data_IF_142211277071
#
_entry.id   IF_142211277071
#
_cell.length_a   1.000
_cell.length_b   1.000
_cell.length_c   1.000
_cell.angle_alpha   90.00
_cell.angle_beta   90.00
_cell.angle_gamma   90.00
#
_symmetry.space_group_name_H-M   'P 1'
#
loop_
_entity.id
_entity.type
_entity.pdbx_description
1 polymer ?
#
# COMPACT_ATOMS: atom_id res chain seq x y z
N UNK A 1 -28.92 8.17 -2.31
CA UNK A 1 -27.38 7.38 -2.12
C UNK A 1 -27.94 6.47 -0.64
N UNK A 2 -26.86 4.86 -1.12
CA UNK A 2 -26.79 4.13 -0.46
C UNK A 2 -25.91 4.24 0.81
N UNK A 3 -24.52 4.80 0.28
CA UNK A 3 -23.46 5.46 1.15
C UNK A 3 -24.13 6.31 2.63
N UNK A 4 -24.73 7.34 1.86
CA UNK A 4 -25.00 8.19 2.44
C UNK A 4 -26.44 7.97 3.79
N UNK A 5 -27.19 7.10 3.27
CA UNK A 5 -27.82 6.25 4.08
C UNK A 5 -27.45 5.10 5.13
N UNK A 6 -26.51 4.44 4.90
CA UNK A 6 -26.05 4.10 6.03
C UNK A 6 -25.09 4.82 6.59
N UNK A 7 -24.10 6.09 6.58
CA UNK A 7 -23.73 7.02 7.82
C UNK A 7 -24.69 7.35 8.29
N UNK A 8 -25.93 7.65 7.97
CA UNK A 8 -27.12 8.40 8.69
C UNK A 8 -27.58 7.31 9.30
N UNK A 9 -27.96 6.16 9.03
CA UNK A 9 -29.13 5.21 9.83
C UNK A 9 -28.12 4.44 10.85
N UNK A 10 -26.89 3.77 10.63
CA UNK A 10 -26.09 3.01 11.33
C UNK A 10 -25.08 3.94 12.76
N UNK A 11 -25.06 2.95 13.28
CA UNK A 11 -24.69 3.66 15.07
C UNK A 11 -23.56 3.59 14.70
N UNK A 12 -22.94 2.45 14.19
CA UNK A 12 -21.20 2.88 13.82
C UNK A 12 -21.26 2.48 12.40
N UNK A 13 -19.99 2.88 11.63
CA UNK A 13 -19.77 2.87 10.31
C UNK A 13 -18.01 2.63 10.30
N UNK A 14 -17.58 1.19 9.50
CA UNK A 14 -15.95 1.55 8.77
C UNK A 14 -16.27 2.16 7.45
N UNK A 15 -15.42 3.13 7.10
CA UNK A 15 -15.37 3.51 5.69
C UNK A 15 -14.27 3.18 5.03
N UNK A 16 -14.04 2.82 4.15
CA UNK A 16 -12.48 2.43 3.31
C UNK A 16 -12.88 3.56 2.11
N UNK A 17 -11.92 4.30 1.71
CA UNK A 17 -11.39 5.37 0.95
C UNK A 17 -9.86 6.14 0.47
N UNK A 18 -10.15 6.93 -0.34
CA UNK A 18 -8.76 7.95 -0.70
C UNK A 18 -8.64 8.71 0.47
N UNK A 19 -7.64 9.80 0.47
CA UNK A 19 -7.16 10.37 1.79
C UNK A 19 -8.11 11.67 2.02
N UNK A 20 -8.79 11.90 0.58
CA UNK A 20 -9.96 12.68 1.03
C UNK A 20 -11.81 12.56 1.61
N UNK A 21 -11.43 10.81 1.64
CA UNK A 21 -12.60 10.61 2.37
C UNK A 21 -12.03 10.46 3.85
N UNK A 22 -10.97 9.87 4.12
CA UNK A 22 -10.46 10.14 5.63
C UNK A 22 -10.63 11.67 6.09
N UNK A 23 -10.18 12.27 5.79
CA UNK A 23 -10.14 13.91 5.99
C UNK A 23 -11.56 14.26 6.12
N UNK A 24 -12.43 13.90 5.55
CA UNK A 24 -13.73 14.28 5.80
C UNK A 24 -14.83 13.98 7.11
N UNK A 25 -14.20 12.85 7.24
CA UNK A 25 -14.82 11.43 8.56
C UNK A 25 -14.04 11.78 9.32
N UNK A 26 -12.53 12.40 9.60
CA UNK A 26 -11.53 12.16 10.65
C UNK A 26 -12.21 12.85 11.93
N UNK A 27 -12.23 12.21 12.75
CA UNK A 27 -12.27 12.80 14.19
C UNK A 27 -14.24 12.42 14.66
N UNK A 28 -14.95 11.90 13.72
CA UNK A 28 -16.03 11.47 13.85
C UNK A 28 -16.22 9.68 15.09
N UNK A 29 -16.51 9.83 15.84
CA UNK A 29 -16.70 8.74 16.63
C UNK A 29 -17.34 7.84 16.71
N UNK A 30 -18.29 7.84 15.35
CA UNK A 30 -18.92 6.85 14.78
C UNK A 30 -18.25 6.49 13.63
N UNK A 31 -17.30 6.92 13.08
CA UNK A 31 -16.65 6.37 12.11
C UNK A 31 -15.20 5.99 12.36
N UNK A 32 -15.05 4.77 11.74
CA UNK A 32 -14.02 4.05 12.05
C UNK A 32 -13.16 4.04 10.64
N UNK A 33 -12.22 5.20 9.64
CA UNK A 33 -11.65 5.62 8.37
C UNK A 33 -11.00 5.08 8.24
N UNK A 34 -10.57 4.25 7.26
CA UNK A 34 -8.86 3.35 6.44
C UNK A 34 -8.73 3.82 5.03
N UNK A 35 -7.60 4.26 4.77
CA UNK A 35 -7.09 5.26 4.14
C UNK A 35 -6.35 4.49 3.24
N UNK A 36 -5.40 5.29 2.29
CA UNK A 36 -4.30 4.67 1.30
C UNK A 36 -3.23 3.99 2.80
N UNK A 37 -2.83 2.68 2.66
CA UNK A 37 -1.99 2.13 3.70
C UNK A 37 -0.68 2.85 3.34
N UNK A 38 -0.17 3.26 2.54
CA UNK A 38 1.50 3.50 1.86
C UNK A 38 2.46 2.19 2.64
N UNK A 39 1.87 0.99 2.35
CA UNK A 39 2.58 -0.03 2.78
C UNK A 39 3.57 -0.01 1.92
N UNK A 40 5.06 -0.62 2.65
CA UNK A 40 6.12 -0.75 1.91
C UNK A 40 7.17 -2.04 2.65
N UNK A 41 7.61 -2.39 2.23
CA UNK A 41 8.82 -3.40 2.35
C UNK A 41 10.23 -2.50 2.51
N UNK A 42 11.09 -3.05 2.99
CA UNK A 42 12.45 -2.22 3.95
C UNK A 42 13.53 -3.08 3.62
N UNK A 43 14.70 -3.46 2.90
CA UNK A 43 15.40 -4.11 2.91
C UNK A 43 16.63 -3.37 3.66
N UNK A 44 17.17 -4.15 4.99
CA UNK A 44 18.29 -3.64 5.77
C UNK A 44 19.75 -3.87 5.30
N UNK A 45 20.83 -2.52 5.66
CA UNK A 45 22.42 -2.94 5.08
C UNK A 45 22.79 -4.45 5.52
N UNK A 46 22.32 -5.30 6.14
CA UNK A 46 22.77 -6.49 6.57
C UNK A 46 22.35 -7.77 5.74
N UNK A 47 21.27 -7.57 5.18
CA UNK A 47 20.65 -8.05 3.66
C UNK A 47 20.70 -7.68 2.50
N UNK A 48 20.78 -6.72 2.53
CA UNK A 48 20.73 -5.86 0.79
C UNK A 48 21.21 -6.44 -0.11
N UNK A 49 22.40 -7.08 0.02
CA UNK A 49 23.56 -7.66 -0.88
C UNK A 49 23.04 -9.35 -1.03
N UNK A 50 22.09 -9.47 -0.70
CA UNK A 50 21.21 -10.83 -0.98
C UNK A 50 19.74 -10.72 -1.48
N UNK A 51 19.53 -9.70 -2.12
CA UNK A 51 18.07 -9.26 -2.30
C UNK A 51 17.29 -10.43 -3.60
N UNK A 52 18.25 -10.95 -3.98
CA UNK A 52 17.36 -11.77 -4.80
C UNK A 52 16.62 -13.03 -4.16
N UNK A 53 17.02 -13.20 -2.92
CA UNK A 53 16.65 -14.74 -2.57
C UNK A 53 15.33 -13.59 -1.81
N UNK A 54 15.08 -12.84 -1.94
CA UNK A 54 13.51 -12.20 -1.41
C UNK A 54 12.93 -11.62 -3.01
N UNK A 55 13.28 -11.51 -3.86
CA UNK A 55 12.14 -11.45 -4.90
C UNK A 55 10.97 -11.96 -5.20
N UNK A 56 10.91 -12.91 -4.77
CA UNK A 56 9.28 -13.60 -4.85
C UNK A 56 8.04 -12.41 -3.93
N UNK A 57 9.08 -12.45 -2.74
CA UNK A 57 8.18 -11.27 -1.83
C UNK A 57 8.13 -10.39 -1.97
N UNK A 58 9.17 -9.65 -2.58
CA UNK A 58 9.02 -8.22 -3.03
C UNK A 58 7.70 -8.26 -4.34
N UNK A 59 8.06 -9.13 -5.87
CA UNK A 59 6.49 -9.21 -6.21
C UNK A 59 5.82 -9.67 -5.59
N UNK A 60 5.04 -10.21 -5.04
CA UNK A 60 4.00 -10.70 -4.41
C UNK A 60 3.55 -9.34 -3.54
N UNK A 61 4.42 -8.73 -3.00
CA UNK A 61 3.69 -7.88 -2.08
C UNK A 61 3.40 -6.70 -2.69
N UNK A 62 3.36 -6.36 -4.01
CA UNK A 62 3.49 -5.67 -5.09
C UNK A 62 2.23 -6.24 -5.72
N UNK A 63 1.67 -7.30 -5.73
CA UNK A 63 1.23 -7.76 -6.95
C UNK A 63 -0.43 -8.90 -6.59
N UNK A 64 -0.20 -9.24 -5.38
CA UNK A 64 -1.43 -10.23 -5.06
C UNK A 64 -2.71 -8.95 -4.89
N UNK A 65 -3.62 -9.61 -5.35
CA UNK A 65 -4.82 -9.20 -5.20
C UNK A 65 -4.67 -8.00 -6.19
N UNK A 66 -3.98 -8.44 -7.31
CA UNK A 66 -4.27 -6.94 -8.05
C UNK A 66 -3.63 -5.52 -8.06
N UNK A 67 -2.79 -5.64 -6.47
CA UNK A 67 -2.34 -4.26 -5.75
C UNK A 67 -3.21 -3.30 -5.72
N UNK A 68 -4.47 -4.02 -5.25
CA UNK A 68 -6.07 -3.28 -4.86
C UNK A 68 -6.31 -3.41 -3.20
N UNK A 69 -4.96 -3.61 -2.69
CA UNK A 69 -5.10 -3.59 -1.16
C UNK A 69 -4.56 -2.30 -0.32
N UNK A 70 -5.03 -1.80 0.91
CA UNK A 70 -3.42 -1.01 1.51
C UNK A 70 -2.69 -1.71 2.28
N UNK A 71 -2.80 -2.98 2.24
CA UNK A 71 -1.86 -3.80 3.00
C UNK A 71 -0.98 -4.12 1.62
N UNK A 72 -1.07 -4.03 0.18
CA UNK A 72 0.32 -4.31 -0.69
C UNK A 72 1.17 -3.22 -0.95
N UNK A 73 2.28 -3.63 -1.38
CA UNK A 73 3.63 -2.71 -0.90
C UNK A 73 3.95 -1.72 -2.19
N UNK A 74 3.45 -0.30 -1.33
CA UNK A 74 3.36 0.63 -2.65
C UNK A 74 5.01 1.23 -2.54
N UNK A 75 6.09 0.99 -1.63
CA UNK A 75 7.35 0.95 -1.92
C UNK A 75 8.43 0.23 -1.22
N UNK A 76 9.18 -0.11 -2.09
CA UNK A 76 10.33 -1.07 -1.46
C UNK A 76 11.49 -0.36 -1.84
N UNK A 77 12.41 -0.45 -0.09
CA UNK A 77 13.16 0.93 0.54
C UNK A 77 14.36 -0.06 0.48
N UNK A 78 15.80 0.28 0.15
CA UNK A 78 16.71 -0.17 0.39
C UNK A 78 17.97 0.54 0.07
N UNK A 79 19.20 0.85 0.64
CA UNK A 79 20.24 1.77 0.37
C UNK A 79 21.11 1.63 -0.63
N UNK A 80 20.74 0.44 -1.61
CA UNK A 80 21.76 0.45 -2.63
C UNK A 80 20.91 -0.71 -3.59
N UNK A 81 21.47 -0.78 -4.75
CA UNK A 81 21.01 -2.12 -5.52
C UNK A 81 19.56 -1.60 -6.40
N UNK A 82 18.50 -0.97 -6.18
CA UNK A 82 17.95 -0.37 -5.98
C UNK A 82 17.48 -0.12 -7.42
N UNK A 83 18.14 0.39 -8.03
CA UNK A 83 18.16 -0.28 -9.89
C UNK A 83 17.78 -1.58 -10.27
N UNK A 84 19.29 -2.83 -9.77
CA UNK A 84 18.61 -3.80 -9.92
C UNK A 84 17.27 -4.66 -9.16
N UNK A 85 17.25 -4.23 -8.43
CA UNK A 85 15.79 -4.48 -7.77
C UNK A 85 14.74 -4.17 -8.59
N UNK A 86 14.82 -3.09 -9.05
CA UNK A 86 13.63 -2.30 -9.81
C UNK A 86 13.58 -3.05 -11.29
N UNK A 87 14.41 -3.84 -12.12
CA UNK A 87 14.75 -3.97 -13.13
C UNK A 87 14.61 -5.39 -13.14
N UNK A 88 14.42 -6.62 -12.03
CA UNK A 88 14.16 -7.81 -11.74
C UNK A 88 12.16 -7.64 -11.47
N UNK A 89 11.62 -6.49 -10.46
CA UNK A 89 10.65 -6.76 -10.29
C UNK A 89 9.62 -6.48 -11.88
N UNK A 90 10.35 -5.53 -12.42
CA UNK A 90 9.92 -4.99 -13.85
C UNK A 90 9.56 -6.15 -14.64
N UNK A 91 10.60 -6.84 -14.45
CA UNK A 91 10.84 -8.03 -15.82
C UNK A 91 10.10 -9.18 -15.19
N UNK A 92 9.58 -9.04 -14.17
CA UNK A 92 8.38 -10.54 -13.70
C UNK A 92 7.21 -9.43 -14.17
N UNK A 93 6.87 -8.05 -13.95
CA UNK A 93 5.75 -7.78 -13.52
C UNK A 93 5.05 -7.54 -15.24
N UNK A 94 6.24 -6.77 -15.57
CA UNK A 94 6.00 -5.72 -16.76
C UNK A 94 5.00 -6.59 -18.03
N UNK A 95 5.60 -7.58 -18.48
CA UNK A 95 4.32 -8.93 -19.36
C UNK A 95 3.16 -8.92 -18.76
N UNK A 96 2.66 -9.00 -17.85
CA UNK A 96 1.32 -9.10 -17.46
C UNK A 96 0.28 -8.61 -17.99
N UNK A 97 -0.55 -8.82 -18.77
CA UNK A 97 -1.53 -8.71 -19.57
C UNK A 97 -3.00 -8.45 -18.93
N UNK A 98 -3.50 -7.71 -19.10
CA UNK A 98 -5.22 -8.12 -18.70
C UNK A 98 -5.91 -9.31 -19.96
N UNK A 99 -6.64 -10.12 -19.07
CA UNK A 99 -7.01 -11.34 -19.76
C UNK A 99 -8.69 -11.03 -19.37
N UNK A 100 -9.39 -11.81 -20.31
CA UNK A 100 -10.83 -12.00 -20.27
C UNK A 100 -10.93 -12.49 -18.60
N UNK A 101 -11.87 -12.13 -17.62
CA UNK A 101 -12.41 -12.38 -16.24
C UNK A 101 -12.61 -14.41 -16.12
N UNK A 102 -13.17 -15.10 -17.49
CA UNK A 102 -13.43 -16.25 -17.29
C UNK A 102 -11.36 -17.13 -17.93
N UNK A 103 -10.70 -16.21 -17.77
CA UNK A 103 -9.44 -17.03 -18.15
C UNK A 103 -8.84 -16.98 -16.78
N UNK A 104 -8.45 -18.84 -16.01
CA UNK A 104 -7.81 -18.83 -15.18
C UNK A 104 -6.56 -18.31 -14.41
N UNK A 105 -5.91 -17.27 -15.46
CA UNK A 105 -4.56 -16.89 -15.24
C UNK A 105 -5.04 -15.33 -15.17
N UNK A 106 -6.22 -14.91 -15.69
CA UNK A 106 -6.60 -13.57 -15.50
C UNK A 106 -6.47 -13.04 -13.91
N UNK A 107 -5.04 -12.06 -13.90
CA UNK A 107 -4.91 -11.46 -12.73
C UNK A 107 -4.91 -10.03 -12.15
N UNK A 108 -5.19 -8.90 -13.72
CA UNK A 108 -5.55 -7.74 -13.09
C UNK A 108 -6.64 -7.66 -13.33
N UNK A 109 -7.72 -6.65 -11.68
CA UNK A 109 -8.57 -6.06 -12.01
C UNK A 109 -9.29 -4.98 -12.90
N UNK A 110 -10.18 -4.95 -13.57
CA UNK A 110 -10.19 -3.60 -13.74
C UNK A 110 -10.96 -2.52 -13.38
N UNK A 111 -11.11 -1.22 -13.79
CA UNK A 111 -11.73 0.17 -13.25
C UNK A 111 -12.78 0.15 -13.80
N UNK A 112 -13.65 0.24 -13.31
CA UNK A 112 -15.29 -0.27 -13.80
C UNK A 112 -15.54 1.42 -13.69
N UNK A 113 -14.87 2.48 -12.88
CA UNK A 113 -15.46 3.58 -13.23
C UNK A 113 -14.86 4.16 -14.29
N UNK A 114 -15.34 4.98 -15.35
CA UNK A 114 -14.83 5.76 -16.20
C UNK A 114 -14.37 6.77 -15.95
N UNK A 115 -12.57 7.21 -16.77
CA UNK A 115 -11.85 8.05 -16.00
C UNK A 115 -11.01 7.60 -14.88
N UNK A 116 -11.08 6.92 -14.24
CA UNK A 116 -10.21 6.98 -13.14
C UNK A 116 -8.29 6.67 -13.27
N UNK A 117 -8.90 4.87 -14.00
CA UNK A 117 -7.53 4.49 -14.44
C UNK A 117 -6.71 5.62 -15.62
N UNK A 118 -7.39 6.27 -16.10
CA UNK A 118 -6.81 7.64 -17.12
C UNK A 118 -6.26 8.33 -16.46
N UNK A 119 -6.80 9.50 -15.23
CA UNK A 119 -6.30 9.89 -14.42
C UNK A 119 -4.91 9.74 -13.88
N UNK A 120 -5.30 8.21 -13.12
CA UNK A 120 -3.94 7.75 -12.49
C UNK A 120 -2.96 7.44 -13.90
N UNK A 121 -3.47 7.52 -14.55
CA UNK A 121 -1.92 7.11 -15.42
C UNK A 121 -1.83 8.62 -15.79
N UNK A 122 -2.76 9.35 -15.90
CA UNK A 122 -1.93 11.01 -16.68
C UNK A 122 -0.97 11.58 -15.38
N UNK A 123 -1.44 11.25 -13.86
CA UNK A 123 -0.94 11.70 -12.75
C UNK A 123 0.76 10.90 -12.73
N UNK A 124 1.01 9.89 -13.29
CA UNK A 124 1.80 8.88 -12.67
C UNK A 124 3.03 9.19 -14.03
N UNK A 125 2.22 9.74 -15.40
CA UNK A 125 3.14 10.68 -16.33
C UNK A 125 3.87 11.58 -16.04
N UNK A 126 2.98 13.13 -15.80
CA UNK A 126 2.97 14.25 -15.20
C UNK A 126 4.50 13.96 -14.21
N UNK A 127 4.42 12.90 -12.90
CA UNK A 127 5.34 12.91 -12.18
C UNK A 127 6.88 12.46 -12.75
N UNK A 128 6.54 11.32 -13.86
CA UNK A 128 7.51 10.83 -14.56
C UNK A 128 8.63 11.89 -15.24
N UNK A 129 8.12 13.27 -15.29
CA UNK A 129 8.85 14.02 -15.72
C UNK A 129 9.90 14.87 -14.81
N UNK A 130 9.78 14.54 -13.14
CA UNK A 130 10.40 14.82 -12.95
C UNK A 130 11.44 14.10 -12.98
N UNK A 131 12.72 14.85 -12.48
CA UNK A 131 14.31 14.02 -11.99
C UNK A 131 14.07 13.17 -10.79
N UNK A 132 15.42 12.04 -11.19
CA UNK A 132 15.40 11.13 -10.20
C UNK A 132 14.46 10.16 -10.15
N UNK A 133 13.11 10.06 -10.93
CA UNK A 133 12.42 9.17 -11.48
C UNK A 133 12.18 8.37 -12.53
N UNK A 134 12.38 6.89 -12.62
CA UNK A 134 12.63 5.93 -14.12
C UNK A 134 11.30 4.66 -14.15
N UNK A 135 10.40 4.65 -14.48
CA UNK A 135 9.35 3.62 -15.18
C UNK A 135 10.46 2.68 -15.63
N UNK A 136 10.45 1.30 -15.18
CA UNK A 136 11.55 0.36 -15.28
C UNK A 136 10.67 -0.67 -16.39
N UNK A 137 9.43 -0.43 -15.67
CA UNK A 137 8.33 -1.91 -16.61
C UNK A 137 7.96 -1.09 -18.02
N UNK A 138 8.42 -0.35 -18.54
CA UNK A 138 8.14 0.14 -20.11
C UNK A 138 9.05 -0.62 -21.06
N UNK A 139 10.52 -0.82 -20.02
CA UNK A 139 11.35 -1.83 -21.14
C UNK A 139 10.62 -3.35 -21.41
N UNK A 140 9.17 -3.45 -20.75
CA UNK A 140 9.23 -5.20 -20.58
C UNK A 140 7.70 -5.27 -20.45
N UNK A 141 7.01 -3.97 -20.94
CA UNK A 141 5.52 -4.11 -21.55
C UNK A 141 5.23 -4.20 -23.08
N UNK A 142 4.41 -4.72 -23.37
CA UNK A 142 3.91 -4.17 -24.42
C UNK A 142 2.94 -3.19 -24.56
N UNK A 143 3.05 -2.34 -25.03
CA UNK A 143 2.02 -1.04 -25.72
C UNK A 143 1.79 -0.12 -24.51
N UNK A 144 0.88 0.17 -24.12
CA UNK A 144 0.51 1.91 -23.25
C UNK A 144 0.31 0.83 -21.75
N UNK A 145 0.86 2.28 -20.71
CA UNK A 145 0.39 1.34 -19.47
C UNK A 145 -1.01 1.48 -18.87
N UNK A 146 -1.99 2.43 -19.13
CA UNK A 146 -3.57 2.19 -19.52
C UNK A 146 -3.99 1.75 -20.79
N UNK A 147 -5.00 0.68 -20.51
CA UNK A 147 -5.73 0.28 -21.54
C UNK A 147 -7.21 0.48 -21.76
N UNK A 148 -7.73 1.36 -22.22
CA UNK A 148 -8.99 1.88 -22.41
C UNK A 148 -10.01 0.28 -22.82
N UNK A 149 -11.32 0.27 -22.70
CA UNK A 149 -11.87 -1.20 -23.32
C UNK A 149 -13.49 -0.35 -22.70
N UNK A 150 -14.55 -1.02 -23.64
CA UNK A 150 -16.16 -0.37 -23.90
C UNK A 150 -16.50 -0.53 -22.35
N UNK A 151 -16.09 -0.65 -21.58
CA UNK A 151 -17.13 -1.11 -20.15
C UNK A 151 -16.30 -0.83 -19.00
N UNK A 152 -14.60 -0.95 -19.25
CA UNK A 152 -14.34 -0.89 -17.95
C UNK A 152 -12.64 -0.28 -18.43
N UNK A 153 -11.38 0.07 -17.66
CA UNK A 153 -10.05 0.15 -18.09
C UNK A 153 -9.43 -0.79 -17.45
N UNK A 154 -8.31 -0.86 -17.90
CA UNK A 154 -6.59 -1.63 -17.06
C UNK A 154 -6.12 -0.75 -16.95
N UNK A 155 -4.82 -0.91 -15.83
CA UNK A 155 -3.88 -0.27 -15.65
C UNK A 155 -3.04 -1.52 -15.72
N UNK A 156 -1.60 -1.53 -16.55
CA UNK A 156 -0.64 -2.56 -16.57
C UNK A 156 -0.05 -2.28 -15.12
N UNK A 157 0.53 -3.65 -14.30
CA UNK A 157 1.77 -3.20 -13.38
C UNK A 157 3.21 -2.26 -13.80
N UNK A 158 2.90 -0.92 -12.91
CA UNK A 158 3.97 0.08 -13.54
C UNK A 158 5.01 -0.07 -11.88
N UNK A 159 6.42 -0.56 -12.27
CA UNK A 159 7.44 -0.08 -11.38
C UNK A 159 8.29 1.01 -11.54
N UNK A 160 8.48 2.04 -10.77
CA UNK A 160 9.50 2.83 -11.26
C UNK A 160 10.66 2.82 -9.54
N UNK A 161 11.56 3.63 -10.66
CA UNK A 161 13.15 3.44 -9.30
C UNK A 161 12.92 5.04 -9.35
N UNK A 162 13.49 5.44 -7.99
CA UNK A 162 13.74 6.95 -7.53
C UNK A 162 14.84 6.66 -6.92
N UNK A 163 15.34 7.58 -7.39
CA UNK A 163 17.12 7.92 -6.58
C UNK A 163 17.05 8.75 -5.16
N UNK A 164 15.86 8.98 -4.27
CA UNK A 164 15.63 9.51 -3.47
C UNK A 164 14.06 9.45 -2.75
N UNK A 165 14.07 9.48 -1.83
CA UNK A 165 12.64 9.88 -0.86
C UNK A 165 12.15 10.97 -1.25
N UNK A 166 12.89 12.08 -1.85
CA UNK A 166 12.21 13.19 -1.89
C UNK A 166 11.24 13.47 -3.52
N UNK A 167 11.78 12.32 -4.38
CA UNK A 167 11.04 12.13 -5.49
C UNK A 167 9.27 11.95 -5.29
N UNK A 168 8.61 12.74 -6.33
CA UNK A 168 7.44 12.80 -5.94
C UNK A 168 6.22 11.46 -5.95
N UNK A 169 7.06 10.52 -6.78
CA UNK A 169 6.58 9.03 -6.69
C UNK A 169 7.03 8.08 -5.59
N UNK A 170 8.27 8.87 -4.49
CA UNK A 170 8.73 7.69 -3.92
C UNK A 170 7.90 7.21 -2.49
N UNK A 171 6.74 7.98 -2.35
CA UNK A 171 5.83 8.05 -1.49
C UNK A 171 4.51 8.00 -1.84
N UNK A 172 3.87 7.50 -2.98
CA UNK A 172 2.88 7.73 -3.63
C UNK A 172 2.28 6.19 -3.45
N UNK A 173 0.83 6.16 -3.59
CA UNK A 173 -0.03 4.97 -3.50
C UNK A 173 -0.89 5.05 -4.61
N UNK A 174 -1.09 3.72 -5.26
CA UNK A 174 -2.05 3.52 -6.58
C UNK A 174 -2.91 2.08 -6.03
N UNK A 175 -4.20 2.13 -6.43
CA UNK A 175 -5.18 1.03 -6.26
C UNK A 175 -4.66 0.29 -7.65
N UNK A 176 -3.55 -0.10 -7.84
CA UNK A 176 -3.06 -1.44 -9.01
C UNK A 176 -1.69 -1.59 -9.07
N UNK A 177 -1.17 -2.70 -9.58
CA UNK A 177 0.20 -2.96 -9.18
C UNK A 177 1.20 -1.90 -9.31
N UNK A 178 1.36 -0.99 -8.32
CA UNK A 178 2.34 0.09 -8.11
C UNK A 178 3.17 -0.30 -7.58
N UNK A 179 4.40 0.34 -7.61
CA UNK A 179 5.43 0.34 -6.36
C UNK A 179 6.93 1.32 -6.81
N UNK A 180 7.53 1.74 -6.09
CA UNK A 180 8.81 2.82 -6.15
C UNK A 180 9.64 2.01 -5.57
N UNK A 181 10.47 1.67 -5.98
CA UNK A 181 11.97 1.02 -5.71
C UNK A 181 12.71 2.30 -5.46
N UNK A 182 12.85 2.13 -4.11
CA UNK A 182 13.57 3.71 -3.53
C UNK A 182 14.84 3.78 -3.04
N UNK A 183 15.98 4.26 -3.09
CA UNK A 183 17.08 4.42 -2.83
C UNK A 183 17.07 5.23 -1.60
N UNK A 184 17.38 4.87 -0.56
CA UNK A 184 17.31 5.61 0.83
C UNK A 184 18.28 5.24 1.55
N UNK A 185 19.45 5.30 2.44
CA UNK A 185 20.35 5.16 3.67
C UNK A 185 19.09 4.93 4.70
N UNK A 186 19.89 3.47 5.16
CA UNK A 186 19.12 2.89 6.60
C UNK A 186 18.53 3.50 7.33
N UNK A 187 19.44 4.52 7.84
CA UNK A 187 19.42 5.41 9.13
C UNK A 187 18.14 6.78 8.76
N UNK A 188 17.62 6.50 7.51
CA UNK A 188 16.75 7.86 7.45
C UNK A 188 15.64 7.24 6.20
N UNK A 189 15.89 6.04 6.37
CA UNK A 189 14.20 5.20 5.87
C UNK A 189 13.00 5.59 6.52
N UNK A 190 13.36 5.41 8.02
CA UNK A 190 11.66 5.63 9.04
C UNK A 190 11.52 6.78 8.94
N UNK A 191 12.36 7.63 9.39
CA UNK A 191 11.87 9.38 9.20
C UNK A 191 11.26 9.74 7.46
N UNK A 192 11.91 8.81 6.49
CA UNK A 192 11.41 9.58 5.12
C UNK A 192 10.16 9.00 4.53
N UNK A 193 9.50 7.56 5.39
CA UNK A 193 9.11 6.54 4.87
C UNK A 193 7.60 7.24 5.21
N UNK A 194 7.19 7.93 6.31
CA UNK A 194 5.92 8.77 7.06
C UNK A 194 5.25 7.40 7.14
N UNK A 195 3.71 7.56 7.96
CA UNK A 195 3.03 6.64 7.82
C UNK A 195 2.70 5.08 6.88
N UNK A 196 3.09 4.38 7.46
CA UNK A 196 2.88 2.44 6.87
C UNK A 196 1.85 2.15 7.44
N UNK A 197 0.72 1.31 6.70
CA UNK A 197 0.22 0.66 7.39
C UNK A 197 0.88 -0.54 8.01
N UNK A 198 1.21 -1.13 6.81
CA UNK A 198 2.66 -2.27 6.77
C UNK A 198 3.44 -2.14 6.62
N UNK A 199 4.80 -2.53 6.98
CA UNK A 199 6.06 -2.90 6.98
C UNK A 199 6.74 -4.14 6.78
N UNK A 200 7.34 -4.67 5.80
CA UNK A 200 7.98 -5.78 5.49
C UNK A 200 9.08 -5.65 5.62
N UNK A 201 9.99 -6.10 7.00
CA UNK A 201 11.51 -5.51 6.96
C UNK A 201 12.35 -6.61 6.82
N UNK A 202 13.00 -6.84 5.94
CA UNK A 202 14.00 -7.71 5.47
C UNK A 202 15.16 -7.65 6.06
N UNK A 203 15.64 -7.87 7.26
CA UNK A 203 16.75 -7.57 8.21
C UNK A 203 16.56 -9.05 9.69
N UNK A 204 17.77 -8.80 9.83
CA UNK A 204 18.33 -9.63 11.35
C UNK A 204 18.94 -8.39 12.19
N UNK A 205 19.44 -7.24 11.22
CA UNK A 205 20.08 -6.12 12.65
C UNK A 205 19.08 -5.89 13.64
N UNK A 206 19.20 -6.66 15.24
CA UNK A 206 18.65 -6.23 15.82
C UNK A 206 18.46 -4.49 16.09
N UNK A 207 19.59 -4.01 15.93
CA UNK A 207 19.40 -2.53 16.34
C UNK A 207 18.25 -1.82 15.50
N UNK A 208 17.79 -2.18 13.54
CA UNK A 208 17.56 -1.80 12.86
C UNK A 208 15.64 -2.47 13.38
N UNK A 209 15.75 -3.25 13.87
CA UNK A 209 14.17 -3.92 14.30
C UNK A 209 13.76 -3.14 15.32
N UNK A 210 14.95 -2.86 15.91
CA UNK A 210 14.18 -2.04 17.53
C UNK A 210 13.50 -0.45 16.82
N UNK A 211 14.67 -0.31 15.67
CA UNK A 211 14.32 1.02 15.19
C UNK A 211 13.04 1.63 15.14
N UNK A 212 12.83 0.24 14.39
CA UNK A 212 11.46 -0.09 13.15
C UNK A 212 10.32 -0.35 14.44
N UNK A 213 10.30 -1.37 15.68
CA UNK A 213 9.43 -1.62 16.86
C UNK A 213 8.66 -0.20 17.55
N UNK A 214 10.11 0.86 17.48
CA UNK A 214 9.78 2.31 18.02
C UNK A 214 8.76 3.31 17.72
N UNK A 215 9.18 3.01 15.79
CA UNK A 215 8.48 3.63 14.67
C UNK A 215 6.45 3.89 15.24
N UNK A 216 6.34 4.90 15.65
CA UNK A 216 5.28 5.24 16.48
C UNK A 216 3.87 5.14 14.63
N UNK A 217 5.13 5.45 13.50
CA UNK A 217 4.15 5.59 12.46
C UNK A 217 4.10 4.49 11.58
N UNK A 218 4.47 3.08 11.97
CA UNK A 218 4.20 1.69 11.77
C UNK A 218 3.38 1.54 12.15
N UNK A 219 1.88 0.92 11.87
CA UNK A 219 1.29 0.21 12.44
C UNK A 219 1.28 -1.12 12.61
N UNK A 220 1.81 -2.11 11.43
CA UNK A 220 2.04 -3.40 11.46
C UNK A 220 3.30 -3.28 11.29
N UNK A 221 4.54 -4.17 11.90
CA UNK A 221 5.48 -4.60 11.46
C UNK A 221 5.98 -5.94 11.38
N UNK A 222 5.88 -6.72 9.99
CA UNK A 222 6.71 -7.88 10.09
C UNK A 222 8.09 -7.98 9.76
N UNK A 223 9.14 -8.85 10.30
CA UNK A 223 10.07 -9.16 10.10
C UNK A 223 10.22 -10.92 9.67
N UNK A 224 11.55 -9.85 8.74
CA UNK A 224 12.27 -11.53 7.93
C UNK A 224 10.79 -11.94 6.91
N UNK A 225 11.43 -12.98 6.22
CA UNK A 225 10.58 -13.80 4.83
C UNK A 225 9.08 -12.82 5.01
N UNK A 226 8.65 -12.70 5.22
CA UNK A 226 6.39 -12.37 5.16
C UNK A 226 6.28 -11.40 4.14
N UNK A 227 5.55 -11.67 3.43
CA UNK A 227 5.06 -10.66 2.32
C UNK A 227 4.29 -9.36 3.37
N UNK A 228 3.87 -8.09 2.76
CA UNK A 228 3.19 -7.45 2.92
C UNK A 228 1.54 -8.05 2.98
N UNK A 229 1.13 -8.41 2.09
CA UNK A 229 -0.07 -8.84 2.17
C UNK A 229 -0.33 -9.98 3.26
N UNK A 230 0.56 -10.64 3.73
CA UNK A 230 0.38 -11.65 4.38
C UNK A 230 -0.73 -11.58 6.04
N UNK A 231 -1.86 -11.90 6.10
CA UNK A 231 -2.65 -11.32 7.00
C UNK A 231 -2.84 -12.49 8.00
N UNK A 232 -2.35 -11.66 9.51
CA UNK A 232 -2.63 -12.15 10.82
C UNK A 232 -4.18 -12.23 11.21
N UNK A 233 -4.63 -13.21 11.53
CA UNK A 233 -6.34 -12.74 11.82
C UNK A 233 -5.83 -12.51 13.44
N UNK A 234 -4.95 -12.95 14.30
CA UNK A 234 -4.75 -12.90 15.73
C UNK A 234 -4.40 -11.13 15.98
N UNK A 235 -3.49 -10.67 14.69
CA UNK A 235 -3.01 -9.53 14.83
C UNK A 235 -3.91 -8.95 13.79
N UNK A 236 -4.57 -8.42 13.56
CA UNK A 236 -5.42 -7.36 12.66
C UNK A 236 -4.51 -5.69 12.88
N UNK A 237 -3.94 -5.85 11.42
CA UNK A 237 -3.26 -4.05 11.80
C UNK A 237 -4.70 -3.42 11.56
N UNK A 238 -5.53 -3.13 11.26
CA UNK A 238 -6.55 -2.01 11.29
C UNK A 238 -7.48 -2.31 12.96
N UNK A 239 -7.13 -2.48 13.83
CA UNK A 239 -7.59 -2.69 14.92
C UNK A 239 -8.48 -4.11 15.18
N UNK A 240 -9.28 -4.10 16.55
CA UNK A 240 -10.07 -4.78 16.51
C UNK A 240 -11.79 -4.73 15.91
N UNK A 241 -12.47 -4.99 14.77
CA UNK A 241 -13.61 -4.69 14.26
C UNK A 241 -14.46 -5.12 15.57
N UNK A 242 -14.50 -6.01 16.44
CA UNK A 242 -15.60 -5.70 17.49
C UNK A 242 -15.54 -5.10 18.86
N UNK A 243 -13.98 -4.87 18.96
CA UNK A 243 -13.99 -3.49 19.76
C UNK A 243 -14.86 -1.75 19.18
N UNK A 244 -14.93 -1.95 18.11
CA UNK A 244 -15.19 -0.42 17.54
C UNK A 244 -16.46 -0.79 17.08
N UNK A 245 -17.08 -2.06 16.65
CA UNK A 245 -18.49 -2.27 16.93
C UNK A 245 -19.55 -2.19 18.09
N UNK A 246 -18.47 -2.98 18.92
CA UNK A 246 -19.68 -3.24 20.29
C UNK A 246 -19.12 -2.59 21.06
N UNK A 247 -18.43 -1.34 21.22
CA UNK A 247 -18.08 -0.36 22.64
C UNK A 247 -19.11 -0.27 23.40
N UNK A 248 -18.64 -0.59 24.36
CA UNK A 248 -19.57 -0.44 25.98
C UNK A 248 -19.39 0.76 26.37
N UNK A 249 -20.65 1.52 27.16
CA UNK A 249 -20.28 3.11 27.44
C UNK A 249 -20.15 2.51 29.12
N UNK A 250 -19.33 3.14 29.47
CA UNK A 250 -19.30 3.09 30.98
C UNK A 250 -19.97 4.03 31.65
N UNK A 251 -21.40 3.18 32.62
CA UNK A 251 -22.59 4.20 33.01
C UNK A 251 -22.20 4.14 34.60
N UNK A 252 -22.61 5.17 35.04
CA UNK A 252 -22.90 5.18 36.78
C UNK A 252 -23.56 5.70 37.28
N UNK A 253 -24.65 5.41 37.71
CA UNK A 253 -25.75 6.29 38.82
C UNK A 253 -25.88 6.74 39.87
N UNK A 254 -26.05 7.50 40.53
CA UNK A 254 -26.32 7.64 42.04
C UNK A 254 -27.61 7.18 42.19
N UNK A 255 -26.80 6.81 43.73
CA UNK A 255 -28.51 5.65 44.54
C UNK A 255 -29.53 6.90 44.32
N UNK A 256 -31.17 6.56 44.63
CA UNK A 256 -31.77 7.72 44.83
C UNK A 256 -31.51 8.06 46.80
N UNK A 257 -31.82 9.44 46.70
CA UNK A 257 -31.64 10.10 47.80
C UNK A 257 -32.55 8.95 49.00
N UNK A 258 -31.96 8.60 50.31
CA UNK A 258 -32.60 8.30 51.63
C UNK A 258 -34.06 9.33 51.85
N UNK A 259 -34.76 8.76 51.52
CA UNK A 259 -36.28 9.05 52.47
C UNK A 259 -36.33 8.78 53.95
#
# INVERSE_FOLDING_TARGET
DVGGALMTDCARVMLFGGQQTVDQHHGNPRVSVHGPGFSKVVIGDDMIDRWEEYLDILVDSVFANSGRSCINASGIWASRHTEAIADAIAQRLGPVEPLPPTDPKASLAAFTTKGVAEAMHNQIEDALRSPGVTEVTAKYRHGDRWIPHERCDYLRPTIVHCTGPEVPLANTEYMFPFASVVECPQNKMIPAMGSTLVCSAITEDPKFIQQLLDAVTIDRLNVGRVKTVQLNWLQPHEGNIVDFLYRARAFQNSPPPAH
#
